data_IF_292689694333
#
_entry.id   IF_292689694333
#
_cell.length_a   1.000
_cell.length_b   1.000
_cell.length_c   1.000
_cell.angle_alpha   90.00
_cell.angle_beta   90.00
_cell.angle_gamma   90.00
#
_symmetry.space_group_name_H-M   'P 1'
#
loop_
_entity.id
_entity.type
_entity.pdbx_description
1 polymer ?
#
# COMPACT_ATOMS: atom_id res chain seq x y z
N UNK A 1 45.00 -18.81 -41.14
CA UNK A 1 45.84 -17.41 -41.66
C UNK A 1 45.53 -16.71 -43.24
N UNK A 2 44.83 -16.97 -43.50
CA UNK A 2 44.80 -16.82 -45.65
C UNK A 2 44.01 -15.38 -45.55
N UNK A 3 42.86 -15.60 -44.73
CA UNK A 3 41.85 -14.50 -45.04
C UNK A 3 42.00 -12.91 -44.31
N UNK A 4 42.82 -12.75 -43.62
CA UNK A 4 43.55 -11.60 -42.69
C UNK A 4 44.70 -10.81 -43.66
N UNK A 5 45.30 -12.16 -44.34
CA UNK A 5 45.97 -10.85 -45.31
C UNK A 5 45.13 -10.56 -46.60
N UNK A 6 44.05 -10.86 -46.99
CA UNK A 6 43.13 -10.07 -48.17
C UNK A 6 42.76 -8.93 -47.11
N UNK A 7 42.28 -9.10 -46.43
CA UNK A 7 41.20 -8.00 -45.42
C UNK A 7 42.39 -6.53 -45.03
N UNK A 8 43.74 -6.92 -44.55
CA UNK A 8 44.14 -5.98 -45.11
C UNK A 8 44.94 -5.04 -45.78
N UNK A 9 45.44 -6.13 -47.47
CA UNK A 9 45.50 -5.29 -48.55
C UNK A 9 44.60 -4.71 -49.09
N UNK A 10 43.21 -4.61 -48.84
CA UNK A 10 41.87 -3.76 -49.14
C UNK A 10 42.12 -2.50 -48.37
N UNK A 11 42.08 -2.63 -47.41
CA UNK A 11 42.14 -1.68 -46.37
C UNK A 11 43.47 -0.61 -46.43
N UNK A 12 44.65 -1.33 -47.06
CA UNK A 12 46.14 -0.69 -47.50
C UNK A 12 45.41 0.67 -48.72
N UNK A 13 44.77 0.21 -49.68
CA UNK A 13 44.31 0.88 -50.73
C UNK A 13 43.33 1.95 -50.47
N UNK A 14 42.62 1.83 -49.21
CA UNK A 14 41.85 3.10 -48.88
C UNK A 14 41.75 4.01 -47.78
N UNK A 15 43.16 3.67 -47.65
CA UNK A 15 43.80 4.27 -46.16
C UNK A 15 44.55 5.67 -46.80
N UNK A 16 44.60 5.99 -48.05
CA UNK A 16 45.35 7.11 -48.49
C UNK A 16 44.99 8.46 -48.72
N UNK A 17 43.22 7.91 -49.01
CA UNK A 17 42.36 8.90 -49.68
C UNK A 17 41.54 9.72 -48.20
N UNK A 18 41.97 9.55 -47.37
CA UNK A 18 41.27 10.27 -45.94
C UNK A 18 42.41 11.29 -45.48
N UNK A 19 41.81 12.36 -45.47
CA UNK A 19 42.35 13.37 -44.76
C UNK A 19 42.85 13.64 -44.01
N UNK A 20 44.21 13.75 -42.86
CA UNK A 20 44.44 13.35 -41.03
C UNK A 20 43.35 13.86 -40.42
N UNK A 21 43.02 14.97 -40.35
CA UNK A 21 41.88 15.70 -39.56
C UNK A 21 40.39 14.38 -39.94
N UNK A 22 40.05 14.14 -41.33
CA UNK A 22 38.72 13.15 -40.93
C UNK A 22 38.93 11.58 -39.97
N UNK A 23 40.04 11.44 -39.97
CA UNK A 23 40.24 9.57 -39.09
C UNK A 23 40.29 10.77 -37.55
N UNK A 24 40.14 12.21 -37.24
CA UNK A 24 40.27 12.27 -35.80
C UNK A 24 38.67 12.41 -35.80
N UNK A 25 37.77 13.19 -36.64
CA UNK A 25 36.64 13.62 -36.77
C UNK A 25 35.85 11.84 -36.41
N UNK A 26 36.19 11.07 -37.21
CA UNK A 26 35.86 9.51 -37.29
C UNK A 26 36.24 9.04 -35.92
N UNK A 27 37.20 8.92 -35.07
CA UNK A 27 37.25 8.28 -34.16
C UNK A 27 36.57 9.30 -32.96
N UNK A 28 36.22 10.41 -32.74
CA UNK A 28 35.72 11.66 -31.98
C UNK A 28 34.20 10.78 -31.47
N UNK A 29 33.65 10.75 -33.14
CA UNK A 29 32.30 10.56 -32.98
C UNK A 29 31.92 9.45 -32.37
N UNK A 30 33.14 8.31 -33.03
CA UNK A 30 32.49 6.69 -32.14
C UNK A 30 33.14 6.58 -30.92
N UNK A 31 33.92 7.71 -30.11
CA UNK A 31 33.63 7.79 -28.91
C UNK A 31 32.86 8.44 -27.82
N UNK A 32 31.77 9.45 -28.28
CA UNK A 32 30.70 9.92 -28.29
C UNK A 32 29.30 9.15 -28.17
N UNK A 33 29.68 8.27 -29.55
CA UNK A 33 28.42 7.41 -29.62
C UNK A 33 28.68 6.08 -28.45
N UNK A 34 29.79 5.67 -27.41
CA UNK A 34 29.73 5.41 -26.58
C UNK A 34 28.88 5.51 -25.42
N UNK A 35 29.36 7.32 -24.84
CA UNK A 35 28.65 7.75 -24.29
C UNK A 35 27.50 7.39 -23.62
N UNK A 36 26.45 7.56 -24.31
CA UNK A 36 24.96 6.94 -23.73
C UNK A 36 25.44 5.63 -22.97
N UNK A 37 25.44 4.65 -23.92
CA UNK A 37 25.80 3.14 -23.32
C UNK A 37 26.58 3.12 -21.73
N UNK A 38 27.53 3.72 -21.64
CA UNK A 38 27.99 3.53 -20.24
C UNK A 38 27.36 4.51 -19.27
N UNK A 39 26.45 5.73 -19.34
CA UNK A 39 25.57 6.56 -18.98
C UNK A 39 24.16 5.59 -18.27
N UNK A 40 23.86 4.76 -19.15
CA UNK A 40 23.00 4.26 -18.98
C UNK A 40 23.14 3.00 -18.75
N UNK A 41 24.32 1.92 -18.44
CA UNK A 41 24.74 1.03 -17.80
C UNK A 41 24.79 1.59 -16.22
N UNK A 42 25.58 2.63 -16.21
CA UNK A 42 25.43 3.49 -14.56
C UNK A 42 23.55 3.65 -14.15
N UNK A 43 23.00 4.15 -14.90
CA UNK A 43 21.57 4.57 -14.52
C UNK A 43 20.69 3.21 -14.08
N UNK A 44 21.18 1.89 -15.19
CA UNK A 44 20.10 0.63 -15.06
C UNK A 44 20.26 0.13 -13.22
N UNK A 45 21.46 0.47 -12.81
CA UNK A 45 21.51 0.35 -11.13
C UNK A 45 20.54 1.17 -10.07
N UNK A 46 19.89 2.36 -10.34
CA UNK A 46 19.07 2.67 -10.22
C UNK A 46 17.53 2.31 -10.18
N UNK A 47 17.57 1.45 -11.44
CA UNK A 47 15.89 1.11 -11.98
C UNK A 47 15.86 -0.82 -11.01
N UNK A 48 16.96 -1.35 -11.00
CA UNK A 48 16.66 -2.33 -10.26
C UNK A 48 16.31 -2.51 -8.40
N UNK A 49 17.10 -1.43 -8.01
CA UNK A 49 17.08 -0.71 -7.50
C UNK A 49 15.08 -0.21 -6.70
N UNK A 50 14.79 0.65 -7.44
CA UNK A 50 13.42 0.96 -7.73
C UNK A 50 11.89 -0.35 -7.58
N UNK A 51 12.67 -1.37 -8.62
CA UNK A 51 11.69 -2.77 -8.78
C UNK A 51 11.59 -3.28 -7.22
N UNK A 52 12.95 -3.26 -7.08
CA UNK A 52 12.64 -4.10 -5.24
C UNK A 52 12.21 -3.44 -4.47
N UNK A 53 12.00 -2.30 -4.67
CA UNK A 53 10.94 -1.34 -3.54
C UNK A 53 10.00 -1.50 -4.02
N UNK A 54 9.80 -0.91 -5.11
CA UNK A 54 8.15 -1.26 -5.85
C UNK A 54 7.48 -2.66 -5.45
N UNK A 55 8.26 -3.63 -6.05
CA UNK A 55 7.88 -5.46 -5.18
C UNK A 55 8.05 -5.10 -3.87
N UNK A 56 8.45 -4.57 -2.97
CA UNK A 56 8.10 -4.65 -1.21
C UNK A 56 6.89 -3.45 -1.34
N UNK A 57 6.64 -2.55 -1.84
CA UNK A 57 5.64 -1.51 -1.82
C UNK A 57 4.37 -2.24 -2.06
N UNK A 58 4.33 -3.07 -3.61
CA UNK A 58 3.46 -3.48 -3.48
C UNK A 58 3.03 -5.14 -2.94
N UNK A 59 3.95 -5.83 -2.37
CA UNK A 59 3.70 -6.99 -1.23
C UNK A 59 3.06 -6.10 -0.07
N UNK A 60 3.63 -4.71 0.90
CA UNK A 60 2.82 -4.62 1.90
C UNK A 60 1.68 -3.73 1.55
N UNK A 61 1.59 -2.91 0.29
CA UNK A 61 -0.06 -2.59 0.17
C UNK A 61 -1.33 -3.52 -0.19
N UNK A 62 -0.90 -4.79 -0.47
CA UNK A 62 -1.62 -6.24 -0.59
C UNK A 62 -1.96 -6.82 0.29
N UNK A 63 -1.67 -6.18 1.76
CA UNK A 63 -2.34 -6.72 2.51
C UNK A 63 -3.79 -5.45 2.76
N UNK A 64 -4.83 -6.23 2.85
CA UNK A 64 -6.25 -5.27 3.20
C UNK A 64 -6.28 -5.11 4.67
N UNK A 65 -5.73 -4.51 5.08
CA UNK A 65 -5.82 -4.05 6.85
C UNK A 65 -6.76 -3.20 7.25
N UNK A 66 -7.35 -4.29 8.24
CA UNK A 66 -8.60 -4.19 8.76
C UNK A 66 -8.38 -3.10 10.14
N UNK A 67 -9.22 -1.98 10.21
CA UNK A 67 -8.94 -1.44 11.66
C UNK A 67 -10.49 -0.87 12.15
N UNK A 68 -10.84 -1.31 13.52
CA UNK A 68 -11.93 -1.39 14.09
C UNK A 68 -11.71 -0.17 14.57
N UNK A 69 -12.95 0.56 14.32
CA UNK A 69 -12.82 2.51 14.86
C UNK A 69 -14.29 2.16 15.86
N UNK A 70 -14.12 2.30 16.85
CA UNK A 70 -15.08 2.89 18.17
C UNK A 70 -15.25 4.32 17.90
N UNK A 71 -16.42 4.91 17.96
CA UNK A 71 -16.99 6.41 17.81
C UNK A 71 -18.10 6.22 19.15
N UNK A 72 -18.16 7.72 19.17
CA UNK A 72 -19.39 7.86 20.77
C UNK A 72 -19.38 9.30 19.75
N UNK A 73 -20.89 9.55 19.91
CA UNK A 73 -21.58 10.45 19.39
C UNK A 73 -20.89 11.43 18.04
N UNK A 74 -20.43 10.41 17.63
CA UNK A 74 -19.41 10.78 15.67
C UNK A 74 -18.23 10.63 16.00
N UNK A 75 -17.38 11.25 17.20
CA UNK A 75 -16.02 11.05 18.08
C UNK A 75 -15.44 10.27 18.15
N UNK A 76 -14.22 9.93 17.13
CA UNK A 76 -13.80 8.48 17.62
C UNK A 76 -13.10 8.52 19.13
N UNK A 77 -13.09 7.69 19.46
CA UNK A 77 -12.74 7.22 20.87
C UNK A 77 -11.12 6.28 20.94
N UNK A 78 -11.74 5.41 20.22
CA UNK A 78 -10.65 4.34 20.02
C UNK A 78 -10.31 3.76 18.48
N UNK A 79 -9.19 3.62 17.95
CA UNK A 79 -9.12 2.83 16.91
C UNK A 79 -7.91 1.73 17.37
N UNK A 80 -8.35 0.41 16.35
CA UNK A 80 -7.38 -0.97 16.91
C UNK A 80 -7.38 -1.30 15.22
N UNK A 81 -6.09 -1.69 15.44
CA UNK A 81 -6.15 -2.25 13.74
C UNK A 81 -6.01 -4.07 14.17
N UNK A 82 -7.29 -4.47 13.55
CA UNK A 82 -7.16 -6.32 13.63
C UNK A 82 -6.39 -7.02 12.79
N UNK A 83 -5.71 -6.44 12.04
CA UNK A 83 -4.97 -7.34 11.12
C UNK A 83 -3.51 -7.07 11.75
N UNK A 84 -3.03 -6.57 12.45
CA UNK A 84 -1.84 -6.70 13.35
C UNK A 84 -1.89 -7.10 14.82
N UNK A 85 -3.16 -7.50 15.14
CA UNK A 85 -3.67 -7.84 16.48
C UNK A 85 -3.34 -8.76 16.71
N UNK A 86 -2.40 -9.53 17.87
CA UNK A 86 -2.14 -11.27 18.09
C UNK A 86 -2.77 -11.20 19.31
N UNK A 87 -3.44 -10.81 20.10
CA UNK A 87 -3.77 -11.28 21.66
C UNK A 87 -5.08 -10.55 21.24
N UNK A 88 -5.80 -11.52 22.36
CA UNK A 88 -7.39 -10.26 22.69
C UNK A 88 -7.20 -9.31 23.35
N UNK A 89 -7.90 -8.30 23.33
CA UNK A 89 -7.68 -7.28 23.74
C UNK A 89 -9.52 -6.83 24.50
N UNK A 90 -9.38 -6.35 25.95
CA UNK A 90 -10.69 -5.33 26.36
C UNK A 90 -11.04 -4.18 26.67
N UNK A 91 -11.49 -3.65 26.24
CA UNK A 91 -11.56 -2.11 26.11
C UNK A 91 -13.26 -1.38 26.38
N UNK A 92 -13.11 -0.97 27.85
CA UNK A 92 -14.75 -0.58 28.26
C UNK A 92 -14.89 1.10 27.95
N UNK A 93 -15.20 1.19 27.09
CA UNK A 93 -15.75 2.63 27.80
C UNK A 93 -17.10 3.00 28.17
N UNK A 94 -16.93 3.98 29.03
CA UNK A 94 -18.01 4.07 30.01
C UNK A 94 -18.14 6.04 29.81
N UNK A 95 -19.70 6.25 30.43
CA UNK A 95 -20.00 7.67 30.11
C UNK A 95 -20.04 8.15 31.10
N UNK A 96 -19.97 9.55 31.57
CA UNK A 96 -20.39 10.26 32.98
C UNK A 96 -21.47 9.69 34.17
N UNK A 97 -22.52 9.61 32.73
CA UNK A 97 -23.98 8.72 33.19
C UNK A 97 -24.18 7.39 34.38
N UNK A 98 -22.77 7.00 34.00
CA UNK A 98 -22.55 5.50 34.35
C UNK A 98 -23.01 4.11 33.34
N UNK A 99 -23.31 4.77 31.87
CA UNK A 99 -23.92 4.16 30.88
C UNK A 99 -22.36 3.20 30.17
N UNK A 100 -22.05 2.24 30.06
CA UNK A 100 -20.91 1.46 30.02
C UNK A 100 -21.16 0.32 28.45
N UNK A 101 -20.07 0.27 27.67
CA UNK A 101 -20.17 -0.40 26.34
C UNK A 101 -18.83 -1.40 26.83
N UNK A 102 -18.60 -3.06 26.99
CA UNK A 102 -17.59 -3.60 27.15
C UNK A 102 -16.91 -4.03 25.39
N UNK A 103 -15.88 -3.91 25.42
CA UNK A 103 -15.67 -3.92 23.41
C UNK A 103 -14.45 -5.32 24.07
N UNK A 104 -14.43 -5.78 23.47
CA UNK A 104 -13.44 -7.02 22.88
C UNK A 104 -12.91 -7.15 21.41
N UNK A 105 -11.79 -6.91 21.12
CA UNK A 105 -11.15 -7.18 19.88
C UNK A 105 -10.47 -8.50 19.85
N UNK A 106 -10.62 -9.44 19.42
CA UNK A 106 -9.83 -10.18 18.72
C UNK A 106 -9.11 -10.09 17.40
N UNK A 107 -7.92 -11.22 16.98
CA UNK A 107 -7.49 -11.29 15.65
C UNK A 107 -8.68 -11.37 14.67
N UNK A 108 -8.85 -9.99 14.05
CA UNK A 108 -9.75 -9.90 12.75
C UNK A 108 -11.26 -10.04 12.65
N UNK A 109 -11.31 -9.66 14.15
CA UNK A 109 -12.60 -9.15 14.65
C UNK A 109 -13.16 -8.30 15.26
N UNK A 110 -14.30 -8.11 16.24
CA UNK A 110 -14.61 -6.78 16.91
C UNK A 110 -16.36 -7.52 17.42
N UNK A 111 -16.24 -7.64 18.81
CA UNK A 111 -17.68 -7.22 19.56
C UNK A 111 -17.44 -6.79 20.89
N UNK A 112 -19.46 -6.20 21.15
CA UNK A 112 -19.64 -5.77 22.16
C UNK A 112 -19.60 -6.84 22.99
N UNK A 113 -19.10 -7.05 24.05
CA UNK A 113 -19.45 -8.41 25.09
C UNK A 113 -20.28 -8.19 26.21
N UNK A 114 -20.41 -7.29 26.63
CA UNK A 114 -21.35 -6.77 27.34
C UNK A 114 -21.61 -5.16 27.48
N UNK A 115 -22.82 -4.72 27.90
CA UNK A 115 -23.23 -3.04 27.57
C UNK A 115 -24.53 -3.20 29.05
N UNK A 116 -24.94 -1.83 29.74
CA UNK A 116 -26.05 -1.45 30.43
C UNK A 116 -27.17 -1.12 29.50
N UNK A 117 -26.71 -1.14 27.96
CA UNK A 117 -28.42 -0.56 27.48
C UNK A 117 -29.46 -1.28 27.96
N UNK A 118 -30.79 -1.07 27.70
CA UNK A 118 -31.75 -1.54 27.54
C UNK A 118 -32.45 -2.77 26.62
N UNK A 119 -31.91 -2.32 25.40
CA UNK A 119 -32.28 -3.43 24.41
C UNK A 119 -31.27 -4.72 23.89
N UNK A 120 -30.10 -4.65 24.92
CA UNK A 120 -29.09 -5.33 24.10
C UNK A 120 -28.88 -5.90 22.64
N UNK A 121 -29.08 -4.78 21.86
CA UNK A 121 -29.03 -5.60 20.51
C UNK A 121 -28.15 -5.02 19.68
N UNK A 122 -26.75 -4.45 20.61
CA UNK A 122 -25.11 -4.64 20.54
C UNK A 122 -24.54 -5.53 20.59
N UNK A 123 -25.15 -6.11 22.41
CA UNK A 123 -24.77 -7.43 22.20
C UNK A 123 -24.58 -8.53 21.36
N UNK A 124 -26.03 -8.76 21.04
CA UNK A 124 -26.79 -9.97 20.39
C UNK A 124 -26.31 -10.03 18.98
N UNK A 125 -25.67 -8.57 18.44
CA UNK A 125 -25.16 -8.33 17.55
C UNK A 125 -23.83 -9.43 17.20
N UNK A 126 -23.31 -9.78 18.61
CA UNK A 126 -22.43 -10.47 17.97
C UNK A 126 -20.78 -10.07 17.29
N UNK A 127 -20.19 -11.35 16.83
CA UNK A 127 -18.88 -10.80 16.17
C UNK A 127 -19.26 -9.98 14.57
N UNK A 128 -18.24 -9.18 14.38
CA UNK A 128 -18.10 -8.79 13.54
C UNK A 128 -16.44 -8.94 12.74
N UNK A 129 -16.83 -9.04 11.59
CA UNK A 129 -15.29 -9.22 11.09
C UNK A 129 -14.89 -8.42 9.19
N UNK A 130 -15.77 -8.26 8.72
CA UNK A 130 -15.87 -7.76 7.47
C UNK A 130 -16.07 -6.19 7.15
N UNK A 131 -14.86 -5.60 6.60
CA UNK A 131 -15.19 -4.11 6.24
C UNK A 131 -16.71 -3.79 6.11
N UNK A 132 -17.16 -2.60 6.17
CA UNK A 132 -18.14 -2.08 6.41
C UNK A 132 -19.57 -2.33 7.19
N UNK A 133 -18.79 -4.01 7.86
CA UNK A 133 -19.46 -3.99 9.15
C UNK A 133 -19.68 -2.98 9.96
N UNK A 134 -20.76 -2.50 10.96
CA UNK A 134 -21.72 -2.05 12.07
C UNK A 134 -21.76 -2.74 13.21
N UNK A 135 -21.30 -2.39 14.25
CA UNK A 135 -22.01 -2.58 15.59
C UNK A 135 -23.13 -1.31 15.73
N UNK A 136 -24.00 -1.05 16.70
CA UNK A 136 -24.44 0.08 17.05
C UNK A 136 -25.20 -0.37 18.57
N UNK A 137 -24.67 0.97 19.49
CA UNK A 137 -25.35 0.86 20.80
C UNK A 137 -26.46 2.08 20.26
N UNK A 138 -27.39 2.25 19.89
CA UNK A 138 -28.56 3.69 19.81
C UNK A 138 -28.42 4.44 21.44
N UNK A 139 -28.66 3.14 22.44
CA UNK A 139 -29.39 4.50 23.66
C UNK A 139 -27.33 4.94 24.13
N UNK A 140 -26.86 4.06 24.17
CA UNK A 140 -25.29 4.69 24.11
C UNK A 140 -24.91 5.73 23.10
N UNK A 141 -25.71 5.66 22.20
CA UNK A 141 -24.78 6.11 20.63
C UNK A 141 -23.40 5.86 20.80
N UNK A 142 -23.07 5.01 21.05
CA UNK A 142 -22.05 3.90 20.37
C UNK A 142 -21.83 3.36 19.23
N UNK A 143 -20.73 3.50 17.95
CA UNK A 143 -20.50 2.99 17.34
C UNK A 143 -19.55 2.54 16.95
N UNK A 144 -19.23 0.83 16.59
CA UNK A 144 -17.98 0.07 16.14
C UNK A 144 -18.18 0.28 14.83
N UNK A 145 -17.37 0.40 14.04
CA UNK A 145 -17.43 -0.13 11.99
C UNK A 145 -15.74 -0.73 12.10
N UNK A 146 -15.41 -1.75 11.19
CA UNK A 146 -14.37 -1.95 10.56
C UNK A 146 -14.53 -1.50 9.09
N UNK A 147 -13.42 -0.49 9.11
CA UNK A 147 -12.33 0.28 7.80
C UNK A 147 -11.49 -0.82 6.95
N UNK A 148 -11.45 -0.69 5.80
CA UNK A 148 -10.28 -1.38 4.67
C UNK A 148 -9.21 0.07 4.81
N UNK A 149 -8.20 -0.18 4.47
CA UNK A 149 -6.83 0.60 4.19
C UNK A 149 -7.05 0.96 2.59
N UNK A 150 -7.51 0.16 1.74
CA UNK A 150 -7.83 0.08 0.63
C UNK A 150 -9.21 0.31 0.54
N UNK A 151 -9.16 1.80 -0.18
CA UNK A 151 -10.32 2.84 -0.15
C UNK A 151 -11.89 2.38 -0.60
N UNK A 152 -12.72 3.57 0.32
CA UNK A 152 -13.95 3.31 -0.13
C UNK A 152 -14.85 2.24 0.62
N UNK A 153 -15.03 2.23 1.97
CA UNK A 153 -16.38 1.50 2.55
C UNK A 153 -17.25 2.53 2.09
N UNK A 154 -18.15 2.03 1.00
CA UNK A 154 -19.11 3.17 0.79
C UNK A 154 -20.16 2.96 2.07
N UNK A 155 -20.31 3.93 2.97
CA UNK A 155 -21.08 4.05 3.71
C UNK A 155 -22.81 4.14 4.01
N UNK A 156 -22.94 2.85 3.87
CA UNK A 156 -24.40 2.15 3.64
C UNK A 156 -25.00 2.45 4.75
N UNK A 157 -25.16 4.10 4.68
CA UNK A 157 -26.03 4.27 5.51
C UNK A 157 -27.91 4.50 4.58
N UNK A 158 -28.29 3.30 4.72
CA UNK A 158 -29.97 3.61 4.43
C UNK A 158 -30.56 4.54 5.05
N UNK A 159 -30.01 6.12 4.34
CA UNK A 159 -30.50 7.61 4.74
C UNK A 159 -32.33 7.51 4.43
N UNK A 160 -32.65 6.42 5.29
CA UNK A 160 -34.49 6.81 5.14
C UNK A 160 -35.07 7.77 6.23
N UNK A 161 -34.60 9.29 6.17
CA UNK A 161 -35.12 10.06 6.65
C UNK A 161 -35.71 10.42 5.90
N UNK A 162 -37.68 10.24 6.17
CA UNK A 162 -38.42 10.66 5.52
C UNK A 162 -38.99 12.25 5.50
N UNK A 163 -39.17 12.94 4.43
CA UNK A 163 -39.80 13.80 4.45
C UNK A 163 -41.40 13.59 2.84
#
# INVERSE_FOLDING_TARGET
MHRLKAIHRTLKRYGGMIRPFDYVIVVALIVLSFTPLIVFSMQQRQQAAREAQVAKQTKKKATHSLTAVVSHDGTVVKKVNLTSLKRTIHYTYREKSGHYNQITFKPKQVAITKANCSDQVCVRRGWIRKPGQTIVCLPHKLLIEIKSSTGHVKSGGNGLVTE
#
